data_IF_186546818112
#
_entry.id   IF_186546818112
#
_cell.length_a   1.000
_cell.length_b   1.000
_cell.length_c   1.000
_cell.angle_alpha   90.00
_cell.angle_beta   90.00
_cell.angle_gamma   90.00
#
_symmetry.space_group_name_H-M   'P 1'
#
loop_
_entity.id
_entity.type
_entity.pdbx_description
1 polymer ?
#
# COMPACT_ATOMS: atom_id res chain seq x y z
N UNK A 1 -30.21 18.89 18.73
CA UNK A 1 -29.79 18.78 18.31
C UNK A 1 -28.43 18.73 17.89
N UNK A 2 -27.44 18.21 17.94
CA UNK A 2 -26.02 18.24 18.55
C UNK A 2 -24.82 19.37 18.00
N UNK A 3 -24.89 20.41 18.57
CA UNK A 3 -24.02 21.73 18.55
C UNK A 3 -22.33 21.51 18.28
N UNK A 4 -21.85 19.78 18.52
CA UNK A 4 -20.74 19.69 18.33
C UNK A 4 -20.52 19.20 16.55
N UNK A 5 -21.56 18.78 15.95
CA UNK A 5 -21.50 18.43 14.46
C UNK A 5 -20.99 19.78 13.75
N UNK A 6 -21.39 20.21 14.05
CA UNK A 6 -21.27 21.43 13.01
C UNK A 6 -20.24 22.07 13.63
N UNK A 7 -19.47 22.43 14.73
CA UNK A 7 -18.08 22.71 15.21
C UNK A 7 -16.95 21.74 14.60
N UNK A 8 -17.55 20.54 14.86
CA UNK A 8 -16.12 19.61 14.15
C UNK A 8 -16.01 19.64 12.75
N UNK A 9 -16.95 20.30 12.03
CA UNK A 9 -17.36 20.17 9.95
C UNK A 9 -16.53 21.32 9.87
N UNK A 10 -16.72 22.67 10.73
CA UNK A 10 -15.92 24.08 10.51
C UNK A 10 -14.56 23.84 10.74
N UNK A 11 -14.19 22.96 11.90
CA UNK A 11 -12.94 22.76 12.20
C UNK A 11 -12.12 21.98 11.21
N UNK A 12 -12.73 20.88 10.12
CA UNK A 12 -12.73 20.24 9.07
C UNK A 12 -12.53 21.44 7.65
N UNK A 13 -12.89 22.36 7.53
CA UNK A 13 -12.92 23.08 6.84
C UNK A 13 -11.75 23.83 6.70
N UNK A 14 -11.23 24.13 7.91
CA UNK A 14 -9.78 25.32 7.98
C UNK A 14 -8.42 24.42 8.33
N UNK A 15 -8.64 22.99 7.93
CA UNK A 15 -7.70 22.51 8.21
C UNK A 15 -6.92 22.52 6.66
N UNK A 16 -5.49 22.48 6.96
CA UNK A 16 -4.70 22.43 5.17
C UNK A 16 -5.00 21.29 4.70
N UNK A 17 -4.69 21.32 3.20
CA UNK A 17 -4.84 19.90 2.55
C UNK A 17 -3.90 18.64 2.92
N UNK A 18 -2.78 19.31 2.82
CA UNK A 18 -0.84 18.78 3.53
C UNK A 18 -1.56 18.13 4.85
N UNK A 19 -2.04 18.64 5.72
CA UNK A 19 -1.81 17.34 6.80
C UNK A 19 -3.03 16.48 6.80
N UNK A 20 -4.05 16.97 5.99
CA UNK A 20 -4.87 15.55 5.60
C UNK A 20 -4.30 14.60 4.92
N UNK A 21 -3.49 14.73 4.38
CA UNK A 21 -2.71 14.09 3.41
C UNK A 21 -1.74 13.34 3.83
N UNK A 22 -1.19 14.21 5.07
CA UNK A 22 -0.01 13.30 5.61
C UNK A 22 -0.60 12.29 6.57
N UNK A 23 -1.77 13.09 7.59
CA UNK A 23 -2.38 12.12 8.86
C UNK A 23 -3.01 10.88 7.67
N UNK A 24 -3.63 11.04 6.78
CA UNK A 24 -4.12 9.78 5.61
C UNK A 24 -3.09 8.80 5.59
N UNK A 25 -2.60 9.36 4.86
CA UNK A 25 -0.60 8.38 4.76
C UNK A 25 -0.27 7.67 6.15
N UNK A 26 -0.06 8.36 6.94
CA UNK A 26 0.51 7.43 7.99
C UNK A 26 -0.47 6.16 8.86
N UNK A 27 -2.26 6.67 9.22
CA UNK A 27 -3.35 5.99 8.91
C UNK A 27 -2.93 4.85 8.19
N UNK A 28 -2.47 4.82 7.22
CA UNK A 28 -2.65 3.77 6.16
C UNK A 28 -1.36 3.09 6.41
N UNK A 29 0.02 3.52 5.87
CA UNK A 29 0.92 3.24 6.98
C UNK A 29 1.44 1.98 8.17
N UNK A 30 0.22 2.77 8.82
CA UNK A 30 0.03 2.10 10.05
C UNK A 30 -0.81 0.70 9.78
N UNK A 31 -1.80 1.12 9.05
CA UNK A 31 -2.57 -0.01 8.64
C UNK A 31 -1.95 -1.29 8.01
N UNK A 32 -1.26 -0.87 6.81
CA UNK A 32 -0.17 -1.75 6.64
C UNK A 32 0.57 -2.93 7.05
N UNK A 33 1.19 -2.02 8.04
CA UNK A 33 2.18 -2.73 8.94
C UNK A 33 1.14 -3.45 9.71
N UNK A 34 -0.18 -3.42 10.20
CA UNK A 34 -0.45 -4.01 11.12
C UNK A 34 -1.23 -5.60 10.66
N UNK A 35 -1.52 -4.92 9.06
CA UNK A 35 -2.38 -5.79 8.11
C UNK A 35 -0.66 -7.07 7.91
N UNK A 36 0.33 -6.33 7.37
CA UNK A 36 1.57 -7.56 7.60
C UNK A 36 2.12 -8.24 8.54
N UNK A 37 1.10 -7.97 10.17
CA UNK A 37 1.79 -8.61 11.15
C UNK A 37 0.66 -9.54 11.10
N UNK A 38 -0.26 -9.31 10.82
CA UNK A 38 -1.61 -10.37 11.23
C UNK A 38 -1.91 -11.19 9.70
N UNK A 39 -1.25 -11.03 8.53
CA UNK A 39 -1.72 -12.25 7.30
C UNK A 39 0.07 -11.91 6.70
N UNK A 40 0.34 -13.22 6.14
CA UNK A 40 1.20 -13.38 5.72
C UNK A 40 1.10 -12.51 4.71
N UNK A 41 2.70 -11.53 4.44
CA UNK A 41 2.72 -11.47 2.74
C UNK A 41 4.03 -12.63 2.11
N UNK A 42 3.15 -13.04 1.20
CA UNK A 42 3.48 -14.10 0.15
C UNK A 42 2.99 -13.98 -1.41
N UNK A 43 4.49 -14.42 -1.29
CA UNK A 43 4.17 -14.64 -3.07
C UNK A 43 3.17 -15.86 -3.66
N UNK A 44 2.20 -15.87 -3.58
CA UNK A 44 1.34 -16.73 -3.38
C UNK A 44 1.86 -17.64 -5.49
N UNK A 45 2.03 -16.73 -6.24
CA UNK A 45 2.78 -17.36 -7.67
C UNK A 45 4.10 -17.17 -7.65
N UNK A 46 4.48 -18.42 -8.70
CA UNK A 46 5.74 -18.53 -9.08
C UNK A 46 6.63 -17.28 -10.12
N UNK A 47 5.52 -16.73 -10.92
CA UNK A 47 5.57 -16.06 -11.80
C UNK A 47 5.71 -14.62 -11.29
N UNK A 48 5.64 -14.05 -10.31
CA UNK A 48 6.19 -12.91 -9.36
C UNK A 48 7.41 -12.70 -8.55
N UNK A 49 7.69 -14.41 -8.23
CA UNK A 49 9.10 -14.69 -7.76
C UNK A 49 10.07 -14.39 -8.97
N UNK A 50 9.67 -15.06 -10.62
CA UNK A 50 10.56 -15.09 -11.08
C UNK A 50 10.89 -13.85 -12.07
N UNK A 51 9.50 -12.75 -11.78
CA UNK A 51 9.97 -10.95 -12.31
C UNK A 51 10.58 -10.54 -11.62
N UNK A 52 10.90 -10.62 -10.08
CA UNK A 52 11.68 -10.28 -8.80
C UNK A 52 13.11 -10.32 -9.33
N UNK A 53 13.52 -11.50 -9.73
CA UNK A 53 14.16 -12.40 -10.25
C UNK A 53 15.04 -11.95 -11.74
N UNK A 54 14.40 -11.91 -12.65
CA UNK A 54 14.83 -11.27 -13.68
C UNK A 54 15.37 -9.76 -13.26
N UNK A 55 14.37 -9.29 -12.72
CA UNK A 55 14.45 -7.54 -12.41
C UNK A 55 15.95 -7.48 -12.24
N UNK A 56 16.37 -8.04 -10.64
CA UNK A 56 17.33 -7.96 -10.37
C UNK A 56 18.78 -8.20 -10.37
N UNK A 57 18.39 -9.38 -11.89
CA UNK A 57 19.64 -10.02 -12.77
C UNK A 57 20.10 -10.79 -11.88
N UNK A 58 19.80 -11.56 -11.00
CA UNK A 58 19.64 -13.12 -10.73
C UNK A 58 19.29 -13.92 -11.69
N UNK A 59 18.65 -13.99 -12.68
CA UNK A 59 18.50 -14.94 -13.47
C UNK A 59 19.35 -14.21 -15.14
N UNK A 60 20.24 -13.35 -14.79
CA UNK A 60 21.17 -12.92 -16.27
C UNK A 60 21.22 -11.37 -15.92
N UNK A 61 21.25 -10.70 -17.06
CA UNK A 61 21.25 -8.93 -17.05
C UNK A 61 20.39 -8.78 -16.49
N UNK A 62 20.39 -7.34 -16.02
CA UNK A 62 19.28 -6.78 -15.22
C UNK A 62 18.48 -5.91 -16.65
N UNK A 63 17.36 -6.13 -16.30
CA UNK A 63 16.45 -6.32 -17.92
C UNK A 63 15.45 -4.74 -17.10
N UNK A 64 15.31 -3.72 -18.10
CA UNK A 64 13.84 -3.22 -18.03
C UNK A 64 12.94 -4.11 -19.13
N UNK A 65 13.10 -5.39 -19.51
CA UNK A 65 11.62 -6.00 -20.02
C UNK A 65 11.25 -6.54 -19.24
N UNK A 66 10.86 -6.44 -17.98
CA UNK A 66 10.07 -7.18 -17.50
C UNK A 66 8.72 -7.90 -17.59
N UNK A 67 8.40 -9.17 -17.81
CA UNK A 67 7.05 -9.55 -18.46
C UNK A 67 5.75 -8.74 -17.64
N UNK A 68 4.61 -8.99 -18.57
CA UNK A 68 3.26 -8.19 -17.79
C UNK A 68 3.43 -7.00 -17.49
N UNK A 69 4.56 -6.45 -17.51
CA UNK A 69 4.70 -5.04 -17.06
C UNK A 69 5.01 -3.94 -18.16
N UNK A 70 4.55 -2.75 -17.58
CA UNK A 70 4.91 -1.56 -18.89
C UNK A 70 6.25 -1.21 -18.78
N UNK A 71 6.90 -0.86 -19.33
CA UNK A 71 8.19 -0.69 -19.28
C UNK A 71 9.08 0.56 -19.16
N UNK A 72 8.22 1.59 -18.48
CA UNK A 72 8.26 2.75 -17.66
C UNK A 72 8.29 2.31 -16.42
N UNK A 73 7.61 1.64 -16.20
CA UNK A 73 7.82 0.94 -14.62
C UNK A 73 9.04 -0.16 -14.85
N UNK A 74 9.76 -0.88 -15.49
CA UNK A 74 10.67 -1.30 -15.69
C UNK A 74 12.09 -0.62 -15.57
N UNK A 75 11.91 0.61 -16.16
CA UNK A 75 13.09 1.59 -16.45
C UNK A 75 13.19 2.11 -14.80
N UNK A 76 12.26 2.36 -14.04
CA UNK A 76 12.13 2.59 -12.83
C UNK A 76 12.93 1.71 -11.52
N UNK A 77 12.53 0.22 -11.93
CA UNK A 77 12.67 -0.84 -11.11
C UNK A 77 13.69 -1.00 -11.39
N UNK A 78 14.67 -0.62 -12.92
CA UNK A 78 16.18 -1.13 -12.71
C UNK A 78 17.10 0.04 -12.39
N UNK A 79 16.65 1.41 -12.56
CA UNK A 79 17.04 2.22 -11.41
C UNK A 79 17.24 2.21 -10.01
N UNK A 80 16.06 1.64 -9.61
CA UNK A 80 15.98 1.47 -8.22
C UNK A 80 16.85 0.10 -7.68
N UNK A 81 17.57 -0.93 -8.88
CA UNK A 81 17.96 -2.13 -8.37
C UNK A 81 19.84 -1.81 -8.19
N UNK A 82 19.75 -0.73 -9.31
CA UNK A 82 20.84 0.19 -9.66
C UNK A 82 21.62 0.51 -8.03
N UNK A 83 20.77 1.58 -7.29
CA UNK A 83 20.92 2.57 -6.18
C UNK A 83 21.17 0.86 -4.77
N UNK A 84 20.31 -0.18 -5.03
CA UNK A 84 20.49 -0.65 -3.74
C UNK A 84 19.59 -2.46 -4.16
N UNK A 85 21.06 -3.40 -4.86
CA UNK A 85 20.33 -4.84 -5.61
C UNK A 85 19.66 -5.56 -4.34
N UNK A 86 20.25 -5.61 -3.19
CA UNK A 86 20.00 -6.55 -2.09
C UNK A 86 18.25 -6.23 -1.18
N UNK A 87 17.67 -5.19 -2.51
CA UNK A 87 16.08 -4.93 -1.95
C UNK A 87 15.04 -5.65 -2.97
N UNK A 88 14.49 -6.23 -2.47
CA UNK A 88 12.67 -6.35 -3.44
C UNK A 88 12.27 -5.19 -4.03
N UNK A 89 12.67 -4.51 -4.66
CA UNK A 89 12.12 -3.29 -5.48
C UNK A 89 10.52 -3.56 -6.44
N UNK A 90 10.49 -5.09 -6.65
CA UNK A 90 9.63 -5.12 -7.46
C UNK A 90 8.11 -5.01 -6.31
N UNK A 91 8.12 -5.74 -5.36
CA UNK A 91 7.85 -6.10 -4.34
C UNK A 91 7.10 -4.77 -3.21
N UNK A 92 8.49 -3.40 -3.10
CA UNK A 92 8.41 -2.58 -2.52
C UNK A 92 7.29 -1.43 -3.31
N UNK A 93 7.41 -1.69 -4.74
CA UNK A 93 7.05 -1.01 -5.63
C UNK A 93 5.56 -1.15 -6.03
N UNK A 94 5.33 -2.68 -6.01
CA UNK A 94 3.63 -3.40 -5.45
C UNK A 94 2.86 -2.61 -4.55
N UNK A 95 2.97 -3.12 -3.55
CA UNK A 95 2.59 -3.06 -2.00
C UNK A 95 2.69 -1.26 -1.77
N UNK A 96 3.74 -0.31 -2.17
CA UNK A 96 3.32 0.92 -2.45
C UNK A 96 2.73 1.61 -2.96
N UNK A 97 2.52 1.02 -4.34
CA UNK A 97 0.89 1.41 -5.31
C UNK A 97 -0.67 1.05 -4.43
N UNK A 98 -0.15 -0.20 -3.86
CA UNK A 98 -1.43 -1.06 -2.96
C UNK A 98 -1.65 0.18 -1.89
N UNK A 99 -0.50 0.17 -1.35
CA UNK A 99 -1.01 1.36 0.46
C UNK A 99 -1.01 2.78 -0.24
N UNK A 100 -0.72 3.33 -1.10
CA UNK A 100 -1.42 4.63 -2.07
C UNK A 100 -2.80 4.38 -2.65
N UNK A 101 -2.92 3.61 -3.07
CA UNK A 101 -4.85 3.62 -3.37
C UNK A 101 -5.92 3.45 -2.03
N UNK A 102 -4.88 2.41 -1.19
CA UNK A 102 -5.84 2.87 0.19
C UNK A 102 -5.63 3.94 0.94
N UNK A 103 -4.78 4.34 0.66
CA UNK A 103 -4.63 6.21 1.26
C UNK A 103 -5.77 7.60 0.79
N UNK A 104 -5.51 6.93 -0.43
CA UNK A 104 -6.93 7.84 -0.95
C UNK A 104 -7.84 7.40 -0.74
N UNK A 105 -8.49 6.22 -1.16
CA UNK A 105 -9.90 5.58 -0.83
C UNK A 105 -10.17 6.21 1.17
N UNK A 106 -9.10 6.47 1.81
CA UNK A 106 -9.68 6.40 3.69
C UNK A 106 -9.82 8.17 3.52
N UNK A 107 -8.96 8.82 2.59
CA UNK A 107 -9.22 9.83 2.45
C UNK A 107 -10.63 10.69 1.64
N UNK A 108 -10.70 10.20 0.72
CA UNK A 108 -12.31 10.02 0.01
C UNK A 108 -13.50 9.83 0.87
N UNK A 109 -13.06 8.61 1.84
CA UNK A 109 -14.45 8.03 2.64
C UNK A 109 -14.07 9.51 3.84
N UNK A 110 -13.24 9.66 4.51
CA UNK A 110 -12.96 10.64 5.75
C UNK A 110 -13.79 12.26 5.49
N UNK A 111 -13.49 12.58 4.28
CA UNK A 111 -14.27 13.89 3.20
C UNK A 111 -15.74 13.68 3.38
N UNK A 112 -16.31 12.25 2.79
CA UNK A 112 -18.04 12.27 2.53
C UNK A 112 -18.39 11.42 3.79
N UNK A 113 -17.92 10.95 4.71
CA UNK A 113 -18.71 10.11 5.80
C UNK A 113 -18.44 10.41 7.44
N UNK A 114 -17.42 11.08 7.20
CA UNK A 114 -16.87 11.46 8.28
C UNK A 114 -15.67 10.95 9.00
N UNK A 115 -15.03 11.39 9.93
CA UNK A 115 -13.47 10.93 10.55
C UNK A 115 -14.14 9.45 10.85
N UNK A 116 -14.99 9.01 11.84
CA UNK A 116 -14.90 7.75 12.41
C UNK A 116 -15.78 6.95 11.06
N UNK A 117 -16.76 7.19 10.64
CA UNK A 117 -17.46 6.65 9.73
C UNK A 117 -16.57 6.15 8.41
N UNK A 118 -15.70 6.70 8.28
CA UNK A 118 -14.46 6.47 6.78
C UNK A 118 -13.37 5.54 7.25
N UNK A 119 -12.58 5.50 8.82
CA UNK A 119 -12.04 4.82 9.43
C UNK A 119 -12.30 3.56 9.30
N UNK A 120 -13.69 3.35 10.19
CA UNK A 120 -14.65 1.85 10.13
C UNK A 120 -14.68 1.54 8.93
N UNK A 121 -15.18 1.80 8.11
CA UNK A 121 -15.07 1.36 6.54
C UNK A 121 -14.04 1.31 5.82
N UNK A 122 -13.22 1.81 6.15
CA UNK A 122 -11.73 0.94 5.42
C UNK A 122 -10.78 0.59 6.34
N UNK A 123 -11.13 0.06 7.63
CA UNK A 123 -10.75 -1.25 8.48
C UNK A 123 -11.11 -2.36 8.16
N UNK A 124 -12.49 -2.15 7.84
CA UNK A 124 -13.21 -3.31 7.08
C UNK A 124 -12.50 -4.05 6.04
N UNK A 125 -12.67 -2.68 5.35
CA UNK A 125 -12.09 -3.13 3.93
C UNK A 125 -10.26 -3.31 3.94
N UNK A 126 -9.67 -2.72 4.51
CA UNK A 126 -8.05 -3.36 4.87
C UNK A 126 -8.38 -5.02 5.30
N UNK A 127 -9.52 -5.79 6.32
CA UNK A 127 -9.32 -6.71 6.68
C UNK A 127 -9.99 -7.73 5.62
N UNK A 128 -11.10 -7.26 4.88
CA UNK A 128 -11.17 -8.20 3.20
C UNK A 128 -9.86 -8.73 2.54
N UNK A 129 -8.72 -8.16 2.79
CA UNK A 129 -7.69 -8.20 1.91
C UNK A 129 -7.13 -9.65 2.42
N UNK A 130 -7.20 -9.46 3.76
CA UNK A 130 -5.74 -10.42 4.59
C UNK A 130 -6.65 -11.75 4.52
N UNK A 131 -5.86 -12.11 3.80
CA UNK A 131 -6.26 -13.98 3.61
C UNK A 131 -4.94 -14.61 4.93
N UNK A 132 -5.47 -15.11 5.87
CA UNK A 132 -4.11 -15.74 6.51
C UNK A 132 -4.09 -17.56 5.51
N UNK A 133 -3.40 -17.65 5.23
CA UNK A 133 -3.71 -19.38 4.86
C UNK A 133 -2.88 -19.93 6.41
N UNK A 134 -4.11 -21.33 6.62
CA UNK A 134 -3.72 -22.18 7.56
C UNK A 134 -2.80 -22.80 7.60
N UNK A 135 -2.22 -23.56 6.31
CA UNK A 135 -1.83 -24.75 6.21
C UNK A 135 0.09 -24.32 6.16
N UNK A 136 0.54 -23.28 6.46
CA UNK A 136 2.20 -22.95 6.75
C UNK A 136 2.02 -22.34 7.97
N UNK A 137 2.77 -23.28 9.53
CA UNK A 137 3.17 -22.50 10.77
C UNK A 137 4.54 -22.15 9.90
N UNK A 138 4.70 -20.70 10.84
CA UNK A 138 6.18 -20.48 10.64
C UNK A 138 7.21 -21.70 10.73
N UNK A 139 8.21 -21.75 10.06
CA UNK A 139 9.70 -22.29 10.46
C UNK A 139 10.51 -20.86 10.24
#
# INVERSE_FOLDING_TARGET
MNNWRSKTLEKLEHQPVWLSICTTAIITALGALLVCNLFYLHWEENDDFYMGSLANGALGERTSYIVSTNIVVGWVLKSLYLIAPGISWIAVVWEGLVALSFAVILWILQKRLGWANGLAIWTVFLLLFGHKDPSKKCE
#
